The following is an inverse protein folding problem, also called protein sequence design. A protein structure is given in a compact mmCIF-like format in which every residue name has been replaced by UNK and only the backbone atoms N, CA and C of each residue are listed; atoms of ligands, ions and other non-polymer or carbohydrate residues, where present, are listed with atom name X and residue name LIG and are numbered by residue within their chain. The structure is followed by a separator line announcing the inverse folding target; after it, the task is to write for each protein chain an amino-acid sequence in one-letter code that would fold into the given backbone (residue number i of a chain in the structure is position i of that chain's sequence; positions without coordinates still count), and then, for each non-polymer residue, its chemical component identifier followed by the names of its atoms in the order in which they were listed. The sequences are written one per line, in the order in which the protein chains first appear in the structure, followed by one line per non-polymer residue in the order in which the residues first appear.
data_IF_903758800759
#
_entry.id   IF_903758800759
#
_cell.length_a   1.000
_cell.length_b   1.000
_cell.length_c   1.000
_cell.angle_alpha   90.00
_cell.angle_beta   90.00
_cell.angle_gamma   90.00
#
_symmetry.space_group_name_H-M   'P 1'
#
loop_
_entity.id
_entity.type
_entity.pdbx_description
1 polymer ?
#
# COMPACT_ATOMS: atom_id res chain seq x y z
N UNK A 1 5.82 8.66 12.26
CA UNK A 1 4.88 8.12 12.49
C UNK A 1 3.48 9.17 11.39
N UNK A 2 2.59 9.51 12.48
CA UNK A 2 1.58 10.17 12.66
C UNK A 2 2.14 12.22 11.79
N UNK A 3 3.05 12.34 11.37
CA UNK A 3 3.50 13.41 10.48
C UNK A 3 3.77 13.33 9.45
N UNK A 4 4.39 12.08 8.62
CA UNK A 4 3.98 11.68 7.37
C UNK A 4 2.86 11.15 6.65
N UNK A 5 2.26 10.78 7.94
CA UNK A 5 1.29 9.89 7.13
C UNK A 5 -0.10 11.07 7.06
N UNK A 6 0.03 12.10 7.92
CA UNK A 6 -0.68 13.52 7.76
C UNK A 6 -0.27 14.37 6.35
N UNK A 7 1.01 14.40 5.84
CA UNK A 7 1.72 14.87 4.43
C UNK A 7 1.09 14.29 3.76
N UNK A 8 0.98 13.17 3.68
CA UNK A 8 0.62 11.84 2.62
C UNK A 8 -0.52 11.79 2.33
N UNK A 9 -1.46 12.62 3.69
CA UNK A 9 -3.20 13.00 3.31
C UNK A 9 -3.23 13.90 3.11
N UNK A 10 -2.10 15.12 2.92
CA UNK A 10 -2.25 16.91 2.48
C UNK A 10 -2.51 16.63 1.24
N UNK A 11 -1.06 16.01 0.69
CA UNK A 11 -0.92 16.03 -0.60
C UNK A 11 -1.50 14.94 -1.27
N UNK A 12 -2.69 14.25 -1.00
CA UNK A 12 -3.76 13.42 -1.93
C UNK A 12 -3.12 12.19 -2.08
N UNK A 13 -2.23 11.86 -1.58
CA UNK A 13 -1.69 10.22 -2.18
C UNK A 13 -1.45 9.23 -1.31
N UNK A 14 -2.58 9.09 -0.77
CA UNK A 14 -3.32 8.42 0.02
C UNK A 14 -4.81 7.86 -0.62
N UNK A 15 -4.49 6.61 -1.22
CA UNK A 15 -5.52 5.42 -2.29
C UNK A 15 -5.74 4.26 -0.57
N UNK A 16 -6.96 4.90 -0.51
CA UNK A 16 -7.74 3.75 0.04
C UNK A 16 -8.46 2.37 -0.71
N UNK A 17 -8.40 1.48 -0.29
CA UNK A 17 -9.18 0.54 -1.06
C UNK A 17 -9.98 -1.02 0.03
N UNK A 18 -11.45 -0.79 -0.21
CA UNK A 18 -11.88 -1.72 0.01
C UNK A 18 -11.74 -3.25 0.57
N UNK A 19 -10.94 -3.85 -0.33
CA UNK A 19 -10.31 -4.89 -0.42
C UNK A 19 -8.99 -5.41 -1.72
N UNK A 20 -8.62 -6.30 -0.84
CA UNK A 20 -7.35 -6.36 -2.14
C UNK A 20 -6.83 -7.69 -2.08
N UNK A 21 -7.60 -8.52 -2.73
CA UNK A 21 -7.79 -10.17 -3.54
C UNK A 21 -7.44 -10.68 -4.09
N UNK A 22 -6.31 -11.13 -4.60
CA UNK A 22 -5.82 -11.96 -5.60
C UNK A 22 -6.42 -13.79 -5.71
N UNK A 23 -6.82 -14.23 -6.61
CA UNK A 23 -6.81 -15.72 -6.19
C UNK A 23 -5.61 -16.16 -6.96
N UNK A 24 -4.98 -15.43 -7.52
CA UNK A 24 -3.63 -15.98 -8.15
C UNK A 24 -2.62 -14.97 -8.24
N UNK A 25 -1.04 -15.10 -8.09
CA UNK A 25 0.10 -14.27 -8.29
C UNK A 25 0.07 -13.74 -9.80
N UNK A 26 -0.69 -13.01 -10.08
CA UNK A 26 0.06 -12.18 -11.31
C UNK A 26 0.22 -10.97 -11.30
N UNK A 27 1.10 -10.37 -11.86
CA UNK A 27 2.04 -8.70 -11.96
C UNK A 27 1.31 -8.52 -12.68
N UNK A 28 0.84 -8.88 -14.00
CA UNK A 28 -0.15 -8.06 -15.03
C UNK A 28 -1.51 -7.25 -14.07
N UNK A 29 -2.18 -8.31 -14.00
CA UNK A 29 -3.50 -7.74 -13.33
C UNK A 29 -3.24 -7.03 -12.37
N UNK A 30 -2.18 -7.19 -11.15
CA UNK A 30 -1.89 -6.44 -10.40
C UNK A 30 -1.30 -4.65 -10.55
N UNK A 31 -0.54 -4.66 -11.96
CA UNK A 31 0.07 -3.54 -12.99
C UNK A 31 -1.04 -3.24 -13.17
N UNK A 32 -2.43 -3.53 -13.73
CA UNK A 32 -3.66 -2.74 -13.81
C UNK A 32 -4.18 -2.41 -12.73
N UNK A 33 -4.33 -3.23 -11.97
CA UNK A 33 -4.99 -2.31 -10.67
C UNK A 33 -4.79 -1.28 -10.28
N UNK A 34 -3.22 -0.91 -9.98
CA UNK A 34 -2.58 -0.20 -9.51
C UNK A 34 -2.55 0.97 -11.00
N UNK A 35 -2.88 0.94 -12.16
CA UNK A 35 -2.73 1.96 -13.19
C UNK A 35 -4.47 2.27 -13.32
N UNK A 36 -5.34 1.50 -12.92
CA UNK A 36 -6.80 2.49 -12.86
C UNK A 36 -7.20 2.93 -11.52
N UNK A 37 -6.30 2.61 -9.95
CA UNK A 37 -6.15 3.53 -9.31
C UNK A 37 -4.95 5.07 -9.04
N UNK A 38 -4.40 4.91 -10.28
CA UNK A 38 -3.66 6.01 -10.58
C UNK A 38 -2.76 5.78 -10.08
N UNK A 39 -1.53 5.34 -8.68
CA UNK A 39 -1.13 4.75 -8.10
C UNK A 39 0.61 5.65 -8.24
N UNK A 40 0.26 6.45 -9.30
CA UNK A 40 1.57 7.23 -9.86
C UNK A 40 2.97 5.73 -9.99
N UNK A 41 4.05 6.45 -9.93
CA UNK A 41 5.05 5.73 -10.47
C UNK A 41 5.89 4.77 -9.50
N UNK A 42 5.63 5.79 -7.99
CA UNK A 42 5.84 4.66 -6.59
C UNK A 42 5.07 4.02 -5.70
N UNK A 43 4.44 3.43 -5.56
CA UNK A 43 3.42 3.10 -4.82
C UNK A 43 4.09 2.21 -3.40
N UNK A 44 3.64 2.65 -2.44
CA UNK A 44 3.65 1.35 -1.19
C UNK A 44 1.94 0.78 -0.78
N UNK A 45 2.18 -0.39 -1.12
CA UNK A 45 0.97 -1.34 -0.76
C UNK A 45 1.12 -1.74 0.95
N UNK A 46 0.05 -1.50 1.57
CA UNK A 46 0.05 -1.71 2.98
C UNK A 46 -0.94 -2.99 3.52
N UNK A 47 -1.15 -4.28 3.67
CA UNK A 47 -1.76 -5.02 3.93
C UNK A 47 -1.80 -5.26 5.42
N UNK A 48 -3.39 -5.51 6.00
CA UNK A 48 -2.91 -5.44 7.70
C UNK A 48 -2.67 -7.14 7.52
N UNK A 49 -2.48 -8.30 6.76
CA UNK A 49 -2.01 -9.51 6.56
C UNK A 49 -1.00 -9.73 6.17
N UNK A 50 -0.17 -10.41 5.94
CA UNK A 50 1.07 -11.15 5.07
C UNK A 50 -0.26 -11.60 3.63
N UNK A 51 -0.37 -11.13 2.52
CA UNK A 51 -0.96 -11.66 1.66
C UNK A 51 -0.04 -12.33 0.77
N UNK A 52 0.18 -13.60 0.44
CA UNK A 52 1.44 -14.01 -0.21
C UNK A 52 0.89 -13.62 -1.52
N UNK A 53 -0.19 -13.65 -2.03
CA UNK A 53 -0.31 -13.25 -3.79
C UNK A 53 -0.04 -12.09 -4.12
N UNK A 54 -1.02 -10.74 -3.34
CA UNK A 54 -0.26 -9.28 -3.26
C UNK A 54 1.35 -9.25 -3.60
N UNK A 55 2.08 -10.15 -2.20
CA UNK A 55 3.62 -9.64 -2.07
C UNK A 55 4.01 -9.93 -3.53
N UNK A 56 3.95 -11.58 -3.75
CA UNK A 56 4.12 -11.96 -5.04
C UNK A 56 4.39 -11.08 -6.33
N UNK A 57 2.69 -10.86 -6.44
CA UNK A 57 2.38 -9.80 -7.36
C UNK A 57 3.29 -8.59 -7.88
N UNK A 58 3.11 -7.79 -6.49
CA UNK A 58 4.13 -7.13 -6.32
C UNK A 58 5.51 -6.58 -6.70
N UNK A 59 5.94 -7.87 -6.22
CA UNK A 59 7.76 -8.01 -5.98
C UNK A 59 8.49 -7.90 -7.56
N UNK A 60 7.49 -7.76 -8.82
CA UNK A 60 8.03 -8.14 -10.07
C UNK A 60 8.06 -6.39 -10.85
N UNK A 61 7.07 -5.69 -10.01
CA UNK A 61 6.96 -4.46 -10.36
C UNK A 61 7.94 -3.51 -9.80
N UNK A 62 8.81 -2.45 -10.41
CA UNK A 62 9.80 -1.69 -10.40
C UNK A 62 9.02 -0.36 -9.73
N UNK A 63 9.94 0.03 -9.03
CA UNK A 63 8.42 1.15 -8.19
C UNK A 63 7.75 0.95 -6.96
N UNK A 64 7.36 -0.16 -6.90
CA UNK A 64 5.52 -0.87 -6.00
C UNK A 64 7.14 -1.62 -4.84
N UNK A 65 6.46 -1.51 -3.71
CA UNK A 65 6.58 -2.38 -2.47
C UNK A 65 5.57 -2.57 -1.55
N UNK A 66 5.60 -3.94 -1.33
CA UNK A 66 4.45 -3.99 -0.12
C UNK A 66 4.92 -3.83 1.68
N UNK A 67 4.61 -3.99 2.30
CA UNK A 67 4.05 -3.75 3.66
C UNK A 67 3.14 -4.30 4.36
N UNK A 68 3.45 -4.71 5.89
CA UNK A 68 2.02 -4.69 6.50
C UNK A 68 2.35 -3.97 7.55
N UNK A 69 1.16 -4.11 8.22
CA UNK A 69 0.85 -2.85 8.88
C UNK A 69 2.04 -2.84 9.96
N UNK A 70 2.78 -3.68 9.94
CA UNK A 70 3.65 -4.45 11.49
C UNK A 70 5.37 -3.63 10.97
N UNK A 71 5.26 -3.62 9.87
CA UNK A 71 6.05 -3.48 9.32
C UNK A 71 6.74 -2.31 8.41
N UNK A 72 5.66 -1.74 8.32
CA UNK A 72 5.75 -0.24 8.01
C UNK A 72 6.58 1.22 8.78
N UNK A 73 7.64 1.51 7.66
CA UNK A 73 8.41 2.47 8.39
C UNK A 73 8.37 4.12 7.61
N UNK A 74 9.01 5.42 8.57
CA UNK A 74 8.64 6.06 7.61
C UNK A 74 9.01 6.80 6.67
N UNK A 75 10.77 5.78 6.42
CA UNK A 75 11.49 5.78 5.05
C UNK A 75 10.83 5.48 4.26
N UNK A 76 9.76 4.56 4.19
CA UNK A 76 9.01 3.89 2.87
C UNK A 76 7.66 4.98 2.87
N UNK A 77 7.06 5.24 3.54
CA UNK A 77 6.26 6.20 3.57
C UNK A 77 6.59 7.57 2.94
N UNK A 78 7.70 7.95 3.41
CA UNK A 78 8.14 9.30 2.34
C UNK A 78 8.92 9.01 1.00
N UNK A 79 9.17 7.55 0.51
CA UNK A 79 10.05 6.82 -0.60
C UNK A 79 9.44 6.93 -1.38
N UNK A 80 8.16 6.57 -1.12
CA UNK A 80 6.65 6.09 -2.07
C UNK A 80 5.66 7.14 -2.48
N UNK A 81 5.50 7.62 -3.09
CA UNK A 81 4.64 8.81 -3.70
C UNK A 81 3.26 8.59 -3.49
N UNK A 82 2.96 7.15 -4.26
CA UNK A 82 0.99 7.17 -3.76
C UNK A 82 1.70 6.08 -2.39
N UNK A 83 0.53 6.12 -1.49
CA UNK A 83 0.32 5.31 -0.31
C UNK A 83 -1.28 4.55 -0.62
N UNK A 84 -1.19 2.96 -1.10
CA UNK A 84 -2.43 2.53 -1.31
C UNK A 84 -2.61 1.49 -0.01
N UNK A 85 -3.85 1.80 0.98
CA UNK A 85 -3.80 0.70 2.01
C UNK A 85 -5.28 0.53 1.82
N UNK A 86 -5.40 -0.71 2.53
CA UNK A 86 -7.08 -1.73 2.83
C UNK A 86 -7.89 -0.65 3.92
N UNK A 87 -9.27 -0.68 3.75
CA UNK A 87 -9.96 -0.49 4.87
C UNK A 87 -9.45 -0.58 5.96
N UNK A 88 -9.34 -2.50 6.29
CA UNK A 88 -8.55 -3.30 7.33
C UNK A 88 -7.35 -2.92 8.16
N UNK A 89 -6.59 -2.58 7.10
CA UNK A 89 -4.73 -2.32 7.35
C UNK A 89 -5.09 -0.67 8.21
N UNK A 90 -6.06 0.50 7.43
CA UNK A 90 -6.31 1.76 8.41
C UNK A 90 -6.64 1.23 10.04
N UNK A 91 -7.58 0.20 9.90
CA UNK A 91 -8.09 -0.21 11.21
C UNK A 91 -6.90 -0.78 12.21
N UNK A 92 -6.48 -1.13 11.78
CA UNK A 92 -5.23 -1.96 12.44
C UNK A 92 -4.09 -1.04 12.46
N UNK A 93 -3.53 0.32 11.70
CA UNK A 93 -3.15 1.26 11.59
C UNK A 93 -3.21 2.20 13.26
N UNK A 94 -4.85 2.22 13.28
CA UNK A 94 -5.96 3.36 14.52
C UNK A 94 -5.60 2.53 15.13
N UNK A 95 -5.29 1.51 15.50
CA UNK A 95 -5.62 0.75 16.84
C UNK A 95 -3.89 0.19 17.27
N UNK A 96 -3.04 0.67 16.63
CA UNK A 96 -1.38 0.10 17.01
C UNK A 96 -0.98 1.50 17.28
N UNK A 97 -1.43 2.54 16.33
CA UNK A 97 -0.53 3.86 16.51
C UNK A 97 -1.66 5.34 17.55
N UNK A 98 -2.76 4.57 17.85
CA UNK A 98 -3.56 5.53 18.66
C UNK A 98 -2.72 6.09 19.85
#
# INVERSE_FOLDING_TARGET
MKSALSSKVQNGEIIVLDALTMEAPKTKEFAQILKNINAGKKALVVTAENNTNVIKSAANIEGVATATVNTINVYDILKYDSFVITTDAVKKVEEVYA
#
